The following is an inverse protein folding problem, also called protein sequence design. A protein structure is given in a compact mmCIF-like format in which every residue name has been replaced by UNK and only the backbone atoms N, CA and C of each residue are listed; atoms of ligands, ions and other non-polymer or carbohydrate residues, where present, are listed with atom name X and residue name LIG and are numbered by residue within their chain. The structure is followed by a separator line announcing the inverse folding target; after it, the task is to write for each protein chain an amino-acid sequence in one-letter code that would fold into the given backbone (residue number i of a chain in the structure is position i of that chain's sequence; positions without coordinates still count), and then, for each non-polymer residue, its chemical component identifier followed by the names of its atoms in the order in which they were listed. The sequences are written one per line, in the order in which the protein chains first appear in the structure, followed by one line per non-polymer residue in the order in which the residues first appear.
data_IF_145583450454
#
_entry.id   IF_145583450454
#
_cell.length_a   1.000
_cell.length_b   1.000
_cell.length_c   1.000
_cell.angle_alpha   90.00
_cell.angle_beta   90.00
_cell.angle_gamma   90.00
#
_symmetry.space_group_name_H-M   'P 1'
#
loop_
_entity.id
_entity.type
_entity.pdbx_description
1 polymer ?
#
# COMPACT_ATOMS: atom_id res chain seq x y z
N UNK A 1 11.96 18.72 -23.66
CA UNK A 1 12.05 18.62 -22.34
C UNK A 1 13.55 18.55 -21.37
N UNK A 2 13.86 19.32 -20.72
CA UNK A 2 15.10 18.90 -19.58
C UNK A 2 14.55 18.17 -18.44
N UNK A 3 15.02 17.40 -18.30
CA UNK A 3 14.89 15.93 -16.96
C UNK A 3 15.05 16.93 -15.55
N UNK A 4 13.91 17.63 -15.07
CA UNK A 4 14.47 18.15 -13.84
C UNK A 4 13.31 17.83 -12.38
N UNK A 5 13.94 17.72 -11.42
CA UNK A 5 12.98 17.30 -9.78
C UNK A 5 11.52 17.53 -10.26
N UNK A 6 11.18 18.56 -10.39
CA UNK A 6 9.72 18.88 -10.22
C UNK A 6 8.99 18.07 -10.95
N UNK A 7 9.00 18.31 -12.68
CA UNK A 7 8.17 17.57 -13.29
C UNK A 7 8.59 16.53 -13.30
N UNK A 8 9.29 15.56 -13.26
CA UNK A 8 9.50 14.29 -12.73
C UNK A 8 8.72 13.80 -11.33
N UNK A 9 8.93 14.59 -10.39
CA UNK A 9 7.66 14.69 -8.99
C UNK A 9 6.18 14.73 -9.47
N UNK A 10 6.12 15.93 -10.00
CA UNK A 10 4.73 15.60 -10.77
C UNK A 10 3.65 14.23 -11.49
N UNK A 11 4.65 14.02 -12.63
CA UNK A 11 4.43 13.13 -13.62
C UNK A 11 4.14 12.17 -12.42
N UNK A 12 5.23 11.59 -12.40
CA UNK A 12 5.29 9.79 -10.52
C UNK A 12 3.84 10.38 -9.94
N UNK A 13 3.73 11.24 -9.64
CA UNK A 13 2.65 11.69 -8.30
C UNK A 13 0.97 12.15 -8.79
N UNK A 14 1.14 12.41 -10.39
CA UNK A 14 0.07 12.73 -11.05
C UNK A 14 -1.34 12.23 -10.65
N UNK A 15 -1.53 10.82 -10.39
CA UNK A 15 -2.79 9.93 -10.55
C UNK A 15 -2.97 9.94 -9.16
N UNK A 16 -2.20 10.15 -8.22
CA UNK A 16 -2.25 10.06 -6.35
C UNK A 16 -3.70 10.26 -6.10
N UNK A 17 -4.48 9.39 -5.67
CA UNK A 17 -5.36 9.39 -4.73
C UNK A 17 -5.48 9.73 -3.39
N UNK A 18 -6.11 10.68 -2.33
CA UNK A 18 -6.28 10.91 -1.05
C UNK A 18 -6.50 9.57 -0.33
N UNK A 19 -5.48 9.36 0.46
CA UNK A 19 -4.74 8.40 1.03
C UNK A 19 -4.30 6.76 0.56
N UNK A 20 -4.01 6.99 -0.63
CA UNK A 20 -3.27 6.10 -1.15
C UNK A 20 -2.03 6.46 -1.33
N UNK A 21 -1.46 5.46 -1.18
CA UNK A 21 0.23 5.22 -0.87
C UNK A 21 1.24 5.84 -2.29
N UNK A 22 2.49 6.41 -1.75
CA UNK A 22 3.41 6.10 -2.72
C UNK A 22 3.82 4.92 -3.40
N UNK A 23 3.41 5.21 -4.94
CA UNK A 23 4.21 4.58 -5.37
C UNK A 23 5.47 3.86 -5.64
N UNK A 24 5.77 2.34 -5.68
CA UNK A 24 7.57 2.15 -5.36
C UNK A 24 8.72 3.20 -6.03
N UNK A 25 8.01 3.21 -7.42
CA UNK A 25 8.63 4.35 -8.16
C UNK A 25 8.50 5.84 -7.97
N UNK A 26 7.88 6.30 -7.24
CA UNK A 26 8.00 7.77 -6.79
C UNK A 26 8.68 7.39 -5.02
N UNK A 27 8.56 6.42 -4.60
CA UNK A 27 9.60 6.39 -3.26
C UNK A 27 11.08 6.17 -3.95
N UNK A 28 11.35 5.39 -4.75
CA UNK A 28 12.94 5.57 -5.05
C UNK A 28 13.45 6.54 -5.87
N UNK A 29 12.55 7.62 -6.41
CA UNK A 29 12.68 8.88 -7.12
C UNK A 29 13.01 10.14 -5.83
N UNK A 30 12.29 9.84 -4.57
CA UNK A 30 12.38 10.77 -3.65
C UNK A 30 13.54 9.86 -2.80
N UNK A 31 13.64 9.52 -2.65
CA UNK A 31 15.08 8.73 -2.03
C UNK A 31 16.83 8.51 -2.98
N UNK A 32 16.42 8.55 -4.05
CA UNK A 32 17.78 9.14 -5.03
C UNK A 32 17.85 10.76 -5.23
N UNK A 33 16.73 11.10 -5.45
CA UNK A 33 16.79 12.74 -4.83
C UNK A 33 17.60 13.73 -3.60
N UNK A 34 17.27 12.70 -2.27
CA UNK A 34 17.91 13.19 -1.53
C UNK A 34 18.83 12.65 -1.39
N UNK A 35 19.31 11.55 -1.47
CA UNK A 35 20.92 10.97 -1.81
C UNK A 35 21.83 11.86 -2.83
N UNK A 36 21.39 12.13 -3.71
CA UNK A 36 21.69 13.36 -4.68
C UNK A 36 22.26 14.49 -3.87
N UNK A 37 21.31 14.89 -2.66
CA UNK A 37 21.65 16.36 -2.00
C UNK A 37 20.68 17.23 -1.93
N UNK A 38 19.26 16.77 -2.63
CA UNK A 38 18.51 17.73 -2.73
C UNK A 38 17.67 17.53 -1.37
N UNK A 39 17.58 18.80 -1.08
CA UNK A 39 16.73 18.88 0.24
C UNK A 39 15.65 18.54 0.66
N UNK A 40 14.77 17.76 1.65
CA UNK A 40 13.95 17.29 1.82
C UNK A 40 12.95 18.15 1.48
N UNK A 41 12.55 19.27 1.56
CA UNK A 41 11.87 20.40 1.76
C UNK A 41 11.00 20.77 0.06
N UNK A 42 12.50 20.89 -0.81
CA UNK A 42 12.70 20.92 -2.32
C UNK A 42 11.89 19.62 -2.70
N UNK A 43 12.38 18.57 -2.80
CA UNK A 43 11.99 17.55 -2.97
C UNK A 43 10.01 17.37 -2.78
N UNK A 44 9.91 17.09 -1.30
CA UNK A 44 8.41 17.78 -1.04
C UNK A 44 7.40 18.16 -2.19
N UNK A 45 8.48 19.58 -1.97
CA UNK A 45 7.04 20.41 -3.10
C UNK A 45 6.87 20.10 -4.80
N UNK A 46 8.38 19.40 -5.20
CA UNK A 46 8.40 18.67 -6.62
C UNK A 46 7.68 17.68 -6.71
N UNK A 47 7.61 17.05 -5.35
CA UNK A 47 6.43 15.40 -5.42
C UNK A 47 4.92 16.01 -5.34
N UNK A 48 4.75 17.31 -4.34
CA UNK A 48 3.33 17.42 -4.15
C UNK A 48 2.98 16.85 -2.64
N UNK A 49 4.20 15.86 -1.86
CA UNK A 49 3.70 15.69 -0.92
C UNK A 49 4.34 16.45 0.23
N UNK A 50 3.52 16.03 1.60
CA UNK A 50 4.41 16.35 3.02
C UNK A 50 5.77 16.10 3.26
N UNK A 51 6.45 17.58 3.72
CA UNK A 51 7.64 17.08 3.97
C UNK A 51 7.97 15.76 5.29
N UNK A 52 7.28 15.32 5.97
CA UNK A 52 7.02 14.24 6.94
C UNK A 52 6.82 12.85 5.86
N UNK A 53 5.88 12.81 5.07
CA UNK A 53 6.07 11.65 4.06
C UNK A 53 7.68 11.52 3.30
N UNK A 54 8.42 12.62 2.65
CA UNK A 54 9.53 12.39 2.72
C UNK A 54 10.50 12.03 3.87
N UNK A 55 10.54 12.26 4.86
CA UNK A 55 10.99 12.02 5.84
C UNK A 55 10.86 10.22 6.18
N UNK A 56 10.14 10.37 6.14
CA UNK A 56 9.40 8.52 6.52
C UNK A 56 9.84 7.74 5.42
N UNK A 57 9.65 8.55 4.27
CA UNK A 57 9.93 7.30 2.80
C UNK A 57 11.48 6.98 2.97
N UNK A 58 12.63 8.26 3.28
CA UNK A 58 13.72 7.97 3.44
C UNK A 58 14.03 6.98 4.45
N UNK A 59 13.63 7.57 5.81
CA UNK A 59 13.69 6.48 7.07
C UNK A 59 13.32 4.87 6.86
N UNK A 60 12.08 4.66 6.34
CA UNK A 60 11.64 3.88 5.89
C UNK A 60 12.65 2.63 5.31
N UNK A 61 13.39 3.41 4.38
CA UNK A 61 13.91 2.39 2.99
C UNK A 61 15.39 2.33 3.93
N UNK A 62 15.67 3.10 4.58
CA UNK A 62 17.25 2.78 5.56
C UNK A 62 16.69 1.89 6.65
N UNK A 63 15.55 1.12 6.95
CA UNK A 63 15.52 0.46 7.97
C UNK A 63 14.39 -1.03 6.92
N UNK A 64 14.12 -0.81 6.04
CA UNK A 64 13.63 -2.10 4.94
C UNK A 64 14.40 -2.72 3.70
N UNK A 65 14.94 -1.62 3.20
CA UNK A 65 16.23 -1.75 1.74
C UNK A 65 14.96 -2.20 0.99
N UNK A 66 13.79 -1.49 0.70
CA UNK A 66 13.12 -1.76 0.25
C UNK A 66 11.52 -0.62 -0.24
N UNK A 67 11.35 -0.12 -1.53
CA UNK A 67 10.42 0.32 -2.18
C UNK A 67 9.26 -0.19 -2.03
N UNK A 68 8.64 -1.22 -1.75
CA UNK A 68 7.32 -1.87 -1.94
C UNK A 68 6.92 -2.03 -0.62
N UNK A 69 5.18 -2.08 -0.59
CA UNK A 69 4.60 -1.70 0.90
C UNK A 69 4.37 -3.05 0.99
N UNK A 70 4.43 -2.63 2.90
CA UNK A 70 4.06 -3.73 3.80
C UNK A 70 3.14 -4.51 3.48
N UNK A 71 2.70 -5.73 4.01
CA UNK A 71 1.33 -5.84 4.40
C UNK A 71 0.97 -5.30 5.18
N UNK A 72 -0.49 -4.12 5.37
CA UNK A 72 -0.93 -3.74 5.97
C UNK A 72 -0.77 -4.89 8.03
N UNK A 73 -0.75 -3.92 8.84
CA UNK A 73 -1.04 -4.52 9.99
C UNK A 73 -2.49 -5.04 10.26
N UNK A 74 -2.64 -5.89 10.52
CA UNK A 74 -4.01 -6.47 10.98
C UNK A 74 -4.09 -7.92 11.29
N UNK A 75 -5.53 -8.11 12.00
CA UNK A 75 -5.19 -9.69 12.13
C UNK A 75 -5.14 -10.54 10.88
N UNK A 76 -4.15 -11.20 11.13
CA UNK A 76 -4.11 -12.39 10.30
C UNK A 76 -5.38 -13.02 9.46
N UNK A 77 -6.32 -13.37 8.97
CA UNK A 77 -7.00 -14.10 8.26
C UNK A 77 -7.14 -15.45 8.72
N UNK A 78 -8.33 -15.90 9.47
CA UNK A 78 -8.38 -17.05 10.26
C UNK A 78 -8.58 -18.22 9.04
N UNK A 79 -9.70 -17.62 8.21
CA UNK A 79 -9.82 -18.70 6.76
C UNK A 79 -8.77 -18.19 5.87
N UNK A 80 -8.46 -19.22 5.07
CA UNK A 80 -8.26 -18.96 3.66
C UNK A 80 -8.93 -18.41 2.85
N UNK A 81 -8.85 -18.23 1.29
CA UNK A 81 -10.18 -17.82 0.33
C UNK A 81 -11.09 -19.00 0.33
N UNK A 82 -10.62 -20.30 0.19
CA UNK A 82 -11.23 -21.30 -0.30
C UNK A 82 -12.15 -21.90 0.77
N UNK A 83 -11.74 -21.48 1.99
CA UNK A 83 -12.45 -22.05 3.26
C UNK A 83 -13.77 -20.77 3.31
N UNK A 84 -13.38 -19.25 2.64
CA UNK A 84 -14.71 -18.60 2.77
C UNK A 84 -15.45 -19.18 1.70
N UNK A 85 -14.84 -19.20 0.44
CA UNK A 85 -16.28 -19.79 -0.31
C UNK A 85 -16.43 -20.69 -0.37
N UNK A 86 -16.37 -21.85 0.03
CA UNK A 86 -16.81 -23.29 0.27
C UNK A 86 -17.81 -23.08 1.45
N UNK A 87 -17.70 -22.01 2.70
CA UNK A 87 -18.74 -21.13 4.18
C UNK A 87 -19.95 -21.11 3.12
N UNK A 88 -19.43 -19.83 2.05
CA UNK A 88 -20.44 -18.87 1.57
C UNK A 88 -21.39 -20.32 0.91
N UNK A 89 -20.76 -21.00 -0.41
CA UNK A 89 -21.47 -22.11 -0.94
C UNK A 89 -22.50 -22.96 -0.49
N UNK A 90 -21.74 -23.40 0.74
CA UNK A 90 -22.32 -24.38 1.30
C UNK A 90 -23.64 -23.58 2.38
N UNK A 91 -23.20 -22.24 2.98
CA UNK A 91 -24.55 -21.50 3.13
C UNK A 91 -25.51 -21.15 2.35
N UNK A 92 -25.71 -21.19 0.79
CA UNK A 92 -26.09 -21.05 0.00
C UNK A 92 -27.29 -21.94 -0.45
N UNK A 93 -26.55 -23.43 -0.43
CA UNK A 93 -27.13 -24.88 -0.90
C UNK A 93 -28.22 -24.80 0.57
N UNK A 94 -27.70 -24.41 1.99
CA UNK A 94 -28.30 -25.05 2.63
C UNK A 94 -28.98 -23.62 3.88
N UNK A 95 -29.83 -22.50 2.78
CA UNK A 95 -30.17 -21.40 3.09
C UNK A 95 -31.15 -21.43 3.94
N UNK A 96 -31.75 -22.72 4.33
CA UNK A 96 -32.72 -23.05 5.43
C UNK A 96 -32.45 -24.05 6.84
N UNK A 97 -31.35 -23.81 7.15
CA UNK A 97 -30.80 -24.90 8.46
C UNK A 97 -30.52 -23.33 9.28
N UNK A 98 -30.52 -23.97 10.65
CA UNK A 98 -30.17 -22.65 11.45
C UNK A 98 -28.69 -23.30 11.49
N UNK A 99 -28.45 -21.63 12.02
CA UNK A 99 -26.63 -21.50 12.23
C UNK A 99 -26.35 -23.15 12.95
N UNK A 100 -26.54 -23.56 14.20
CA UNK A 100 -25.98 -25.01 14.41
C UNK A 100 -26.04 -26.35 13.81
N UNK A 101 -27.20 -26.67 12.93
CA UNK A 101 -26.74 -26.94 11.86
C UNK A 101 -26.20 -26.84 10.64
N UNK A 102 -26.49 -25.83 10.21
CA UNK A 102 -25.02 -25.28 9.16
C UNK A 102 -23.65 -25.81 9.68
N UNK A 103 -23.35 -25.75 10.98
CA UNK A 103 -21.56 -25.81 11.29
C UNK A 103 -21.57 -27.45 11.55
N UNK A 104 -22.67 -28.31 11.75
CA UNK A 104 -22.32 -29.71 11.60
C UNK A 104 -22.49 -30.60 10.53
N UNK A 105 -22.18 -29.50 9.47
CA UNK A 105 -21.78 -29.69 8.04
C UNK A 105 -20.97 -29.24 7.64
N UNK A 106 -20.10 -28.38 8.09
CA UNK A 106 -18.86 -27.73 8.02
C UNK A 106 -17.66 -28.82 8.45
N UNK A 107 -18.16 -28.84 9.71
CA UNK A 107 -17.50 -30.13 10.79
C UNK A 107 -17.10 -31.46 10.18
#
# INVERSE_FOLDING_TARGET
MALNLTDLGRILTAGRKKNEELSPVARAAICGAVAGGASQRTVAAAFGVSHVVVAKTVQRFATTTSFDSKPRSGRPQALTRQDERYIVQSAKRSARLTREQFFNILD
#
